data_IF_871550901378
#
_entry.id   IF_871550901378
#
_cell.length_a   1.000
_cell.length_b   1.000
_cell.length_c   1.000
_cell.angle_alpha   90.00
_cell.angle_beta   90.00
_cell.angle_gamma   90.00
#
_symmetry.space_group_name_H-M   'P 1'
#
loop_
_entity.id
_entity.type
_entity.pdbx_description
1 polymer ?
#
# COMPACT_ATOMS: atom_id res chain seq x y z
N UNK A 1 2.54 33.33 20.81
CA UNK A 1 2.12 32.81 19.70
C UNK A 1 1.58 31.54 19.99
N UNK A 2 0.37 31.37 19.89
CA UNK A 2 0.15 30.19 19.36
C UNK A 2 -0.23 29.64 17.99
N UNK A 3 0.06 28.73 17.92
CA UNK A 3 -0.28 27.86 16.28
C UNK A 3 -1.36 26.70 16.45
N UNK A 4 -2.33 26.52 16.09
CA UNK A 4 -3.42 25.82 16.57
C UNK A 4 -3.83 24.69 15.43
N UNK A 5 -3.66 23.62 15.29
CA UNK A 5 -4.19 22.84 14.30
C UNK A 5 -5.42 21.62 14.72
N UNK A 6 -6.48 22.22 13.63
CA UNK A 6 -7.81 21.81 14.07
C UNK A 6 -8.27 20.87 12.83
N UNK A 7 -8.77 19.73 13.47
CA UNK A 7 -8.79 18.36 13.01
C UNK A 7 -10.44 18.57 12.80
N UNK A 8 -11.20 18.70 12.00
CA UNK A 8 -12.63 19.43 11.64
C UNK A 8 -13.55 17.87 10.72
N UNK A 9 -14.04 17.21 11.57
CA UNK A 9 -14.79 15.85 10.60
C UNK A 9 -16.34 17.01 11.02
N UNK A 10 -16.53 17.13 9.22
CA UNK A 10 -18.29 17.68 9.30
C UNK A 10 -19.00 18.57 10.16
N UNK A 11 -19.84 19.67 9.51
CA UNK A 11 -21.04 20.51 9.68
C UNK A 11 -20.81 21.00 8.26
N UNK A 12 -22.39 20.18 7.62
CA UNK A 12 -23.30 21.50 6.16
C UNK A 12 -24.15 21.88 6.45
N UNK A 13 -24.11 22.80 6.31
CA UNK A 13 -25.62 23.68 5.71
C UNK A 13 -25.55 24.66 4.71
N UNK A 14 -25.83 24.36 3.91
CA UNK A 14 -26.95 25.57 2.09
C UNK A 14 -26.56 26.74 1.99
N UNK A 15 -26.59 27.07 0.75
CA UNK A 15 -26.51 28.48 0.23
C UNK A 15 -26.05 29.64 0.07
N UNK A 16 -24.92 29.49 -1.33
CA UNK A 16 -24.42 30.73 -1.69
C UNK A 16 -25.41 31.59 -2.91
N UNK A 17 -25.67 32.43 -3.25
CA UNK A 17 -25.82 33.48 -3.93
C UNK A 17 -24.74 34.89 -3.83
N UNK A 18 -24.00 35.02 -5.50
CA UNK A 18 -22.96 35.57 -5.80
C UNK A 18 -22.71 37.31 -5.78
N UNK A 19 -21.51 37.07 -5.55
CA UNK A 19 -20.48 38.31 -6.19
C UNK A 19 -20.53 39.87 -5.14
N UNK A 20 -19.69 40.80 -4.61
CA UNK A 20 -18.26 40.54 -5.61
C UNK A 20 -17.37 41.59 -3.92
N UNK A 21 -15.99 41.40 -4.39
CA UNK A 21 -14.62 41.76 -3.07
C UNK A 21 -15.02 43.02 -3.83
N UNK A 22 -15.23 44.12 -2.31
CA UNK A 22 -14.61 45.71 -2.02
C UNK A 22 -13.32 45.66 -0.72
N UNK A 23 -12.22 46.04 -0.86
CA UNK A 23 -11.48 46.17 0.46
C UNK A 23 -11.60 47.05 1.28
N UNK A 24 -12.23 46.83 2.29
CA UNK A 24 -12.43 48.02 3.16
C UNK A 24 -11.65 47.55 4.94
N UNK A 25 -11.31 47.91 5.17
CA UNK A 25 -10.50 47.89 6.68
C UNK A 25 -12.08 47.75 7.67
N UNK A 26 -12.33 46.73 8.04
CA UNK A 26 -13.02 46.13 9.38
C UNK A 26 -13.19 45.48 10.40
N UNK A 27 -13.21 47.15 11.93
CA UNK A 27 -13.19 46.83 12.81
C UNK A 27 -14.14 45.38 13.40
N UNK A 28 -13.43 44.32 13.67
CA UNK A 28 -14.39 43.44 14.24
C UNK A 28 -14.83 43.64 15.69
N UNK A 29 -16.58 43.55 15.50
CA UNK A 29 -17.10 43.66 16.46
C UNK A 29 -17.93 42.24 16.72
N UNK A 30 -17.82 41.86 17.84
CA UNK A 30 -17.83 40.68 18.33
C UNK A 30 -19.11 40.05 17.52
N UNK A 31 -18.99 39.12 16.75
CA UNK A 31 -19.76 38.19 16.28
C UNK A 31 -18.78 36.33 15.94
N UNK A 32 -19.97 35.93 15.93
CA UNK A 32 -19.89 34.15 15.89
C UNK A 32 -18.85 33.56 14.62
N UNK A 33 -17.68 33.20 14.75
CA UNK A 33 -17.00 33.15 14.17
C UNK A 33 -16.82 31.33 13.17
N UNK A 34 -17.98 30.97 12.60
CA UNK A 34 -17.88 29.86 11.89
C UNK A 34 -17.87 29.48 10.19
N UNK A 35 -16.79 29.47 9.59
CA UNK A 35 -16.95 29.04 8.37
C UNK A 35 -15.25 29.30 8.04
N UNK A 36 -14.15 28.10 8.07
CA UNK A 36 -12.85 28.33 7.60
C UNK A 36 -12.62 26.83 7.34
N UNK A 37 -12.31 26.67 6.30
CA UNK A 37 -11.78 25.22 5.53
C UNK A 37 -10.53 25.17 5.60
N UNK A 38 -9.42 23.95 5.47
CA UNK A 38 -8.60 23.12 5.15
C UNK A 38 -7.42 23.54 5.91
N UNK A 39 -6.21 22.59 5.97
CA UNK A 39 -5.18 22.27 7.09
C UNK A 39 -3.86 22.52 6.93
N UNK A 40 -3.75 23.75 6.71
CA UNK A 40 -2.36 24.53 6.18
C UNK A 40 -2.16 25.70 6.85
N UNK A 41 -3.72 26.34 7.18
CA UNK A 41 -3.20 27.95 8.17
C UNK A 41 -3.20 27.87 9.47
N UNK A 42 -1.80 27.97 10.26
CA UNK A 42 -1.73 28.34 11.59
C UNK A 42 -2.49 29.57 12.05
N UNK A 43 -3.82 29.58 12.37
CA UNK A 43 -4.76 30.86 12.85
C UNK A 43 -3.87 31.27 14.01
N UNK A 44 -3.57 32.46 13.78
CA UNK A 44 -3.14 33.55 14.62
C UNK A 44 -4.20 33.77 15.85
N UNK A 45 -4.52 32.88 16.95
CA UNK A 45 -5.87 33.81 17.13
C UNK A 45 -5.26 34.51 18.21
N UNK A 46 -6.23 36.12 18.73
CA UNK A 46 -5.80 36.82 19.81
C UNK A 46 -6.05 36.55 20.74
N UNK A 47 -5.49 36.68 21.91
CA UNK A 47 -5.52 36.25 23.55
C UNK A 47 -7.07 36.07 24.19
N UNK A 48 -8.15 36.32 23.29
CA UNK A 48 -9.24 36.59 23.61
C UNK A 48 -10.28 35.79 23.23
N UNK A 49 -10.12 34.89 22.14
CA UNK A 49 -10.93 34.28 21.64
C UNK A 49 -11.29 32.73 22.55
N UNK A 50 -12.60 33.02 22.35
CA UNK A 50 -12.92 31.28 22.60
C UNK A 50 -13.50 30.19 21.73
N UNK A 51 -12.95 29.17 22.07
CA UNK A 51 -12.66 28.21 20.96
C UNK A 51 -14.28 26.85 22.11
N UNK A 52 -14.82 26.65 21.26
CA UNK A 52 -15.98 25.64 21.23
C UNK A 52 -15.11 24.60 21.45
N UNK A 53 -14.61 23.67 21.91
CA UNK A 53 -14.24 22.42 22.36
C UNK A 53 -14.44 21.39 22.67
N UNK A 54 -15.93 21.19 22.95
CA UNK A 54 -16.52 20.26 23.55
C UNK A 54 -16.41 18.85 22.98
N UNK A 55 -15.90 18.50 21.27
CA UNK A 55 -16.18 17.87 20.91
C UNK A 55 -14.62 17.91 20.03
N UNK A 56 -13.63 18.51 20.43
CA UNK A 56 -12.46 18.54 19.04
C UNK A 56 -11.49 18.24 20.17
N UNK A 57 -10.41 17.61 19.61
CA UNK A 57 -8.86 17.60 20.15
C UNK A 57 -8.03 18.55 19.85
N UNK A 58 -7.79 19.61 20.53
CA UNK A 58 -7.26 20.80 20.21
C UNK A 58 -5.46 20.76 20.69
N UNK A 59 -4.80 21.13 19.77
CA UNK A 59 -2.89 20.75 19.87
C UNK A 59 -2.71 22.22 19.62
N UNK A 60 -2.36 22.56 20.92
CA UNK A 60 -2.29 24.03 21.32
C UNK A 60 -0.27 23.79 20.97
N UNK A 61 0.43 24.57 20.36
CA UNK A 61 1.83 24.43 20.30
C UNK A 61 2.07 25.86 20.24
N UNK A 62 3.40 26.04 20.85
CA UNK A 62 4.36 27.26 20.80
C UNK A 62 4.96 27.72 19.31
N UNK A 63 5.49 28.66 20.00
CA UNK A 63 6.15 29.43 18.80
C UNK A 63 7.63 28.65 18.34
N UNK A 64 8.26 27.61 19.03
CA UNK A 64 9.06 26.84 18.29
C UNK A 64 7.78 25.58 18.01
N UNK A 65 7.14 25.51 17.83
CA UNK A 65 6.29 24.37 17.21
C UNK A 65 6.26 22.73 18.39
N UNK A 66 6.75 23.17 19.40
CA UNK A 66 6.60 22.37 20.49
C UNK A 66 5.27 22.24 20.84
N UNK A 67 4.33 20.90 21.31
CA UNK A 67 2.88 21.16 22.14
C UNK A 67 2.60 21.42 23.54
N UNK A 68 2.24 22.54 23.43
CA UNK A 68 2.36 23.35 24.72
C UNK A 68 0.89 23.06 25.52
N UNK A 69 -0.60 22.82 25.12
CA UNK A 69 -1.49 22.23 25.47
C UNK A 69 -2.36 21.24 24.79
N UNK A 70 -2.75 20.17 25.20
CA UNK A 70 -3.25 19.20 24.66
C UNK A 70 -4.91 19.33 25.55
N UNK A 71 -5.68 19.88 24.64
CA UNK A 71 -7.28 19.20 25.11
C UNK A 71 -7.96 18.56 24.14
N UNK A 72 -8.93 17.47 24.94
CA UNK A 72 -9.88 16.69 24.47
C UNK A 72 -11.14 16.58 24.92
N UNK A 73 -12.46 17.41 23.79
CA UNK A 73 -13.32 17.70 24.59
C UNK A 73 -13.73 18.13 25.63
N UNK A 74 -12.73 19.97 25.63
CA UNK A 74 -12.69 20.69 26.52
C UNK A 74 -12.30 20.65 27.77
N UNK A 75 -11.46 19.00 27.97
CA UNK A 75 -10.57 19.66 29.37
C UNK A 75 -9.05 19.04 28.65
N UNK A 76 -8.25 20.14 29.84
CA UNK A 76 -6.76 19.87 29.48
C UNK A 76 -6.13 18.51 30.11
N UNK A 77 -5.84 18.08 29.65
CA UNK A 77 -4.21 16.85 29.66
C UNK A 77 -3.47 17.28 30.49
N UNK A 78 -3.16 16.85 31.52
CA UNK A 78 -1.55 17.47 32.02
C UNK A 78 -0.41 17.05 31.01
N UNK A 79 0.50 17.66 31.10
CA UNK A 79 1.52 17.11 30.68
C UNK A 79 2.79 15.90 31.07
N UNK A 80 2.14 15.43 32.17
CA UNK A 80 2.40 14.13 32.98
C UNK A 80 1.80 12.98 32.56
N UNK A 81 0.79 12.79 31.31
CA UNK A 81 -0.05 12.19 31.42
C UNK A 81 0.32 11.95 29.59
N UNK A 82 1.44 12.72 28.82
CA UNK A 82 1.46 12.45 27.64
C UNK A 82 2.26 11.40 27.32
N UNK A 83 2.12 10.50 27.87
CA UNK A 83 2.67 9.40 27.23
C UNK A 83 2.04 8.92 25.80
N UNK A 84 2.75 7.94 25.02
CA UNK A 84 2.82 8.18 23.69
C UNK A 84 1.41 6.78 23.66
N UNK A 85 1.01 6.69 24.44
CA UNK A 85 -0.03 5.31 24.89
C UNK A 85 -0.82 5.88 24.72
N UNK A 86 -0.90 6.60 25.84
CA UNK A 86 -2.19 7.81 25.81
C UNK A 86 -2.84 8.26 24.76
N UNK A 87 -1.51 9.50 24.87
CA UNK A 87 -1.74 9.92 23.08
C UNK A 87 -2.48 8.86 21.90
N UNK A 88 -1.45 7.94 21.44
CA UNK A 88 -1.97 6.81 20.82
C UNK A 88 -3.46 6.42 21.10
N UNK A 89 -4.06 6.18 22.37
CA UNK A 89 -5.57 5.43 22.27
C UNK A 89 -6.25 6.72 22.26
N UNK A 90 -5.87 7.91 22.62
CA UNK A 90 -6.94 8.85 22.61
C UNK A 90 -6.96 9.27 20.78
N UNK A 91 -6.19 9.38 19.84
CA UNK A 91 -6.27 9.36 18.85
C UNK A 91 -6.93 8.18 17.68
N UNK A 92 -6.34 6.91 18.62
CA UNK A 92 -7.17 5.69 18.24
C UNK A 92 -9.15 5.47 18.83
N UNK A 93 -9.42 6.08 19.75
CA UNK A 93 -10.21 6.22 20.37
C UNK A 93 -11.64 7.29 19.19
N UNK A 94 -10.25 7.74 18.77
CA UNK A 94 -11.42 8.77 17.37
C UNK A 94 -11.38 8.61 16.09
N UNK A 95 -10.79 7.53 15.37
CA UNK A 95 -10.80 6.63 14.08
C UNK A 95 -11.98 5.68 14.70
N UNK A 96 -13.18 6.27 13.71
CA UNK A 96 -13.92 5.06 14.04
C UNK A 96 -13.22 3.83 13.60
N UNK A 97 -13.57 2.74 14.55
CA UNK A 97 -13.11 1.29 13.80
C UNK A 97 -14.05 1.39 12.66
N UNK A 98 -13.01 -0.04 11.82
CA UNK A 98 -13.31 0.17 10.26
C UNK A 98 -14.61 -0.61 10.45
N UNK A 99 -15.98 -0.66 9.93
CA UNK A 99 -17.32 -1.18 9.53
C UNK A 99 -16.42 -2.56 9.46
N UNK A 100 -16.39 -3.68 10.53
CA UNK A 100 -16.34 -5.35 10.61
C UNK A 100 -17.20 -5.62 9.29
N UNK A 101 -15.84 -6.39 8.08
CA UNK A 101 -16.98 -6.96 7.77
C UNK A 101 -17.37 -8.33 7.99
N UNK A 102 -19.01 -8.70 7.58
CA UNK A 102 -19.17 -9.98 7.56
C UNK A 102 -18.47 -10.91 7.81
N UNK A 103 -18.85 -11.64 9.19
CA UNK A 103 -17.41 -12.56 9.37
C UNK A 103 -17.28 -14.19 8.26
N UNK A 104 -16.23 -14.31 8.04
CA UNK A 104 -15.94 -15.55 7.00
C UNK A 104 -16.16 -16.99 7.66
N UNK A 105 -16.52 -16.89 9.17
CA UNK A 105 -16.63 -17.96 10.26
C UNK A 105 -17.21 -19.00 10.13
N UNK A 106 -18.21 -19.12 8.58
CA UNK A 106 -18.90 -20.25 7.97
C UNK A 106 -18.42 -20.73 7.08
N UNK A 107 -18.11 -20.16 6.26
CA UNK A 107 -17.00 -21.23 5.21
C UNK A 107 -16.15 -22.26 5.45
N UNK A 108 -16.09 -23.53 5.26
CA UNK A 108 -15.51 -24.68 5.95
C UNK A 108 -13.97 -24.53 5.04
N UNK A 109 -13.23 -24.42 5.79
CA UNK A 109 -11.57 -24.30 5.13
C UNK A 109 -11.21 -25.14 4.33
N UNK A 110 -10.60 -25.18 3.29
CA UNK A 110 -10.37 -26.23 1.96
C UNK A 110 -9.64 -27.73 2.75
N UNK A 111 -9.89 -28.98 2.49
CA UNK A 111 -9.07 -29.71 2.96
C UNK A 111 -7.72 -29.31 2.61
N UNK A 112 -6.55 -29.53 3.73
CA UNK A 112 -5.16 -29.26 4.03
C UNK A 112 -5.01 -30.25 3.12
N UNK A 113 -3.78 -29.93 2.21
CA UNK A 113 -2.96 -31.08 1.66
C UNK A 113 -2.13 -32.25 2.41
N UNK A 114 -2.16 -33.51 2.12
CA UNK A 114 -1.27 -34.23 2.72
C UNK A 114 0.09 -33.94 3.25
N UNK A 115 0.25 -33.61 4.51
CA UNK A 115 1.27 -33.39 4.89
C UNK A 115 2.34 -34.85 4.30
N UNK A 116 2.69 -35.20 3.39
CA UNK A 116 3.92 -36.03 3.61
C UNK A 116 5.28 -34.86 3.55
N UNK A 117 5.90 -35.00 4.19
CA UNK A 117 7.24 -34.43 4.55
C UNK A 117 8.18 -34.93 3.16
N UNK A 118 8.74 -34.11 2.92
CA UNK A 118 9.91 -35.08 1.45
C UNK A 118 10.58 -35.45 2.24
N UNK A 119 11.01 -36.88 2.03
CA UNK A 119 11.76 -37.64 2.82
C UNK A 119 12.87 -36.58 3.02
N UNK A 120 13.44 -36.12 3.97
CA UNK A 120 14.14 -35.26 4.80
C UNK A 120 14.76 -34.81 4.10
N UNK A 121 15.11 -33.42 3.84
CA UNK A 121 15.85 -32.91 2.69
C UNK A 121 17.09 -33.45 2.87
N UNK A 122 17.77 -34.15 1.50
CA UNK A 122 18.90 -34.63 1.60
C UNK A 122 20.19 -33.79 2.38
N UNK A 123 20.87 -34.43 2.67
CA UNK A 123 22.05 -33.45 2.86
C UNK A 123 22.80 -32.14 2.23
N UNK A 124 22.86 -31.27 2.87
CA UNK A 124 22.97 -29.97 2.22
C UNK A 124 24.12 -30.16 1.10
N UNK A 125 23.90 -30.34 0.24
CA UNK A 125 25.00 -30.64 -0.67
C UNK A 125 26.45 -29.87 0.08
N UNK A 126 27.53 -30.91 -0.48
CA UNK A 126 28.29 -30.55 0.55
C UNK A 126 29.27 -29.34 -0.40
N UNK A 127 29.23 -27.91 0.46
CA UNK A 127 29.99 -27.17 -0.10
C UNK A 127 31.29 -27.05 -1.10
N UNK A 128 31.62 -26.76 -2.26
CA UNK A 128 32.34 -26.87 -3.17
C UNK A 128 33.34 -26.17 -2.61
N UNK A 129 34.74 -27.00 -2.52
CA UNK A 129 36.15 -26.37 -2.27
C UNK A 129 36.09 -24.43 -3.52
N UNK A 130 36.72 -24.02 -2.29
CA UNK A 130 37.13 -22.46 -2.50
C UNK A 130 38.08 -22.32 -3.24
N UNK A 131 38.15 -22.19 -4.92
CA UNK A 131 39.31 -21.87 -5.66
C UNK A 131 40.38 -20.92 -4.88
N UNK A 132 41.83 -21.37 -5.21
CA UNK A 132 42.89 -20.84 -4.58
C UNK A 132 42.95 -19.30 -5.21
N UNK A 133 43.02 -17.88 -4.40
CA UNK A 133 43.32 -16.72 -5.07
C UNK A 133 44.37 -16.45 -5.05
N UNK A 134 44.32 -15.95 -6.95
CA UNK A 134 45.83 -15.75 -7.73
C UNK A 134 46.00 -14.52 -6.74
N UNK A 135 47.77 -14.55 -7.13
CA UNK A 135 48.48 -13.25 -6.38
C UNK A 135 48.43 -11.55 -6.87
N UNK A 136 47.29 -11.45 -6.41
CA UNK A 136 46.56 -10.07 -6.83
C UNK A 136 47.77 -8.64 -7.40
N UNK A 137 49.22 -8.61 -7.97
CA UNK A 137 49.70 -7.82 -8.11
C UNK A 137 50.37 -7.98 -9.33
N UNK A 138 49.62 -6.60 -10.44
CA UNK A 138 50.51 -6.31 -11.42
C UNK A 138 51.76 -6.73 -12.09
N UNK A 139 52.45 -6.22 -11.06
CA UNK A 139 53.62 -6.11 -10.74
C UNK A 139 54.58 -8.03 -10.97
N UNK A 140 53.74 -8.75 -10.13
CA UNK A 140 53.89 -10.07 -10.24
C UNK A 140 53.41 -11.28 -11.16
N UNK A 141 52.60 -10.41 -12.16
CA UNK A 141 51.98 -11.10 -13.33
C UNK A 141 53.66 -11.38 -14.21
N UNK A 142 54.02 -10.38 -14.14
CA UNK A 142 55.85 -10.53 -15.38
C UNK A 142 56.12 -11.64 -14.76
N UNK A 143 56.61 -12.08 -13.66
CA UNK A 143 57.41 -13.65 -12.90
C UNK A 143 57.03 -14.63 -12.96
N UNK A 144 56.58 -14.78 -13.59
CA UNK A 144 56.16 -16.66 -14.08
C UNK A 144 57.27 -17.23 -13.40
N UNK A 145 58.46 -17.17 -13.37
CA UNK A 145 59.13 -17.80 -12.27
C UNK A 145 59.28 -17.75 -10.83
N UNK A 146 58.15 -16.57 -10.09
CA UNK A 146 58.35 -16.23 -8.77
C UNK A 146 57.72 -17.64 -7.91
N UNK A 147 58.59 -17.96 -7.04
CA UNK A 147 58.01 -18.86 -5.79
C UNK A 147 56.67 -19.03 -5.59
N UNK A 148 55.77 -17.84 -5.84
CA UNK A 148 54.63 -17.54 -4.99
C UNK A 148 53.60 -18.11 -5.96
N UNK A 149 54.30 -18.03 -7.75
CA UNK A 149 53.11 -18.47 -8.77
C UNK A 149 53.56 -20.25 -8.51
N UNK A 150 55.01 -20.60 -8.23
CA UNK A 150 54.76 -22.29 -8.38
C UNK A 150 54.28 -22.77 -7.22
N UNK A 151 53.75 -22.15 -5.96
CA UNK A 151 53.19 -21.82 -5.32
C UNK A 151 51.69 -22.26 -5.51
N UNK A 152 51.18 -21.10 -6.32
CA UNK A 152 49.66 -21.03 -6.74
C UNK A 152 49.23 -21.99 -7.47
N UNK A 153 50.59 -22.47 -8.51
CA UNK A 153 50.23 -23.53 -9.25
C UNK A 153 49.93 -25.18 -8.76
N UNK A 154 50.38 -25.27 -7.84
CA UNK A 154 50.78 -26.24 -7.04
C UNK A 154 49.50 -26.44 -5.66
N UNK A 155 49.01 -25.37 -5.68
CA UNK A 155 47.72 -25.20 -4.83
C UNK A 155 46.65 -25.03 -5.99
N UNK A 156 46.51 -25.14 -6.93
CA UNK A 156 45.59 -25.14 -8.02
C UNK A 156 45.27 -26.88 -8.51
N UNK A 157 46.70 -27.39 -8.20
CA UNK A 157 46.55 -28.96 -8.81
C UNK A 157 45.95 -29.52 -7.72
N UNK A 158 46.21 -29.16 -6.51
CA UNK A 158 45.84 -29.65 -5.50
C UNK A 158 44.21 -29.44 -5.08
N UNK A 159 43.55 -28.28 -5.83
CA UNK A 159 42.29 -27.95 -6.11
C UNK A 159 41.44 -28.45 -6.83
N UNK A 160 41.99 -29.12 -7.79
CA UNK A 160 41.99 -29.79 -9.07
C UNK A 160 41.66 -31.23 -8.49
N UNK A 161 42.02 -31.71 -7.78
CA UNK A 161 42.36 -33.43 -7.27
C UNK A 161 40.76 -33.18 -6.23
N UNK A 162 40.68 -32.00 -5.25
CA UNK A 162 39.55 -31.76 -4.53
C UNK A 162 38.31 -32.06 -4.79
N UNK A 163 38.44 -30.63 -5.84
CA UNK A 163 37.12 -30.47 -7.23
C UNK A 163 36.77 -32.05 -7.59
N UNK A 164 37.52 -33.05 -8.16
CA UNK A 164 37.10 -34.04 -8.76
C UNK A 164 36.66 -35.15 -8.31
N UNK A 165 37.27 -35.19 -6.44
CA UNK A 165 36.49 -35.94 -5.34
C UNK A 165 35.13 -35.52 -4.99
N UNK A 166 34.91 -33.97 -4.68
CA UNK A 166 34.06 -33.63 -4.62
C UNK A 166 32.93 -33.72 -5.55
N UNK A 167 33.33 -33.53 -6.99
CA UNK A 167 32.51 -34.11 -7.84
C UNK A 167 31.91 -35.06 -7.97
N UNK A 168 32.53 -36.17 -7.88
CA UNK A 168 32.25 -37.78 -7.80
C UNK A 168 31.39 -37.98 -6.36
N UNK A 169 31.81 -37.51 -5.84
CA UNK A 169 30.87 -37.40 -4.06
C UNK A 169 29.73 -36.96 -3.95
N UNK A 170 29.50 -35.42 -4.70
CA UNK A 170 28.43 -35.26 -5.41
C UNK A 170 27.38 -36.04 -6.50
N UNK A 171 27.93 -36.29 -7.38
CA UNK A 171 27.12 -36.90 -8.19
C UNK A 171 26.96 -38.79 -7.68
N UNK A 172 27.22 -39.07 -6.84
CA UNK A 172 26.70 -40.28 -5.87
C UNK A 172 25.78 -40.11 -5.41
N UNK A 173 25.72 -38.85 -4.36
CA UNK A 173 24.96 -38.39 -3.53
C UNK A 173 23.53 -37.95 -4.52
N UNK A 174 23.69 -37.21 -5.48
CA UNK A 174 22.33 -36.96 -6.38
C UNK A 174 21.31 -38.30 -6.96
N UNK A 175 22.14 -39.74 -7.22
CA UNK A 175 21.69 -40.76 -7.73
C UNK A 175 21.12 -41.45 -6.45
N UNK A 176 21.12 -41.49 -5.57
CA UNK A 176 20.57 -41.60 -4.07
C UNK A 176 19.16 -40.83 -3.58
N UNK A 177 19.34 -39.76 -4.20
CA UNK A 177 18.32 -38.88 -4.10
C UNK A 177 17.67 -38.82 -4.97
N UNK A 178 17.26 -39.34 -6.71
CA UNK A 178 16.88 -38.93 -7.05
C UNK A 178 15.97 -40.29 -7.01
N UNK A 179 16.46 -41.40 -6.58
CA UNK A 179 15.81 -42.83 -6.45
C UNK A 179 14.78 -42.48 -5.03
N UNK A 180 15.34 -41.47 -4.16
CA UNK A 180 14.29 -41.34 -2.80
C UNK A 180 13.20 -40.62 -3.42
N UNK A 181 13.49 -39.54 -4.25
CA UNK A 181 12.57 -38.60 -4.80
C UNK A 181 11.54 -39.39 -5.64
N UNK A 182 11.83 -40.51 -6.73
CA UNK A 182 10.83 -41.14 -7.38
C UNK A 182 10.11 -42.53 -6.28
N UNK A 183 10.71 -42.89 -5.09
CA UNK A 183 9.74 -43.85 -4.65
C UNK A 183 9.00 -42.80 -3.53
N UNK A 184 9.33 -41.59 -3.33
CA UNK A 184 8.45 -40.73 -2.43
C UNK A 184 7.61 -40.39 -3.56
N UNK A 185 7.46 -39.77 -5.25
CA UNK A 185 6.64 -39.35 -5.58
C UNK A 185 5.49 -40.61 -5.59
N UNK A 186 6.24 -41.86 -6.27
CA UNK A 186 4.82 -42.83 -6.25
C UNK A 186 4.47 -43.38 -5.32
N UNK A 187 5.25 -43.40 -4.25
CA UNK A 187 4.10 -43.38 -2.65
C UNK A 187 2.93 -42.42 -2.36
N UNK A 188 3.21 -41.11 -2.91
CA UNK A 188 2.40 -39.94 -2.72
C UNK A 188 1.78 -39.63 -3.50
N UNK A 189 2.19 -40.01 -4.66
CA UNK A 189 0.56 -40.13 -6.10
C UNK A 189 -0.62 -40.61 -6.06
N UNK A 190 -0.85 -41.55 -5.15
CA UNK A 190 -2.54 -41.50 -4.73
C UNK A 190 -2.74 -40.43 -3.68
N UNK A 191 -2.17 -40.02 -3.07
CA UNK A 191 -2.64 -39.58 -1.89
C UNK A 191 -3.04 -38.30 -2.22
N UNK A 192 -2.02 -37.80 -3.29
CA UNK A 192 -2.26 -36.54 -4.47
C UNK A 192 -3.60 -36.69 -5.09
N UNK A 193 -3.75 -37.98 -5.48
CA UNK A 193 -5.17 -37.57 -6.43
C UNK A 193 -6.42 -37.82 -5.62
N UNK A 194 -5.94 -38.68 -4.35
CA UNK A 194 -7.44 -38.89 -3.58
C UNK A 194 -7.50 -37.07 -2.62
N UNK A 195 -6.12 -36.65 -2.46
CA UNK A 195 -6.63 -35.25 -2.09
C UNK A 195 -7.42 -34.47 -3.55
N UNK A 196 -6.99 -34.40 -4.69
CA UNK A 196 -7.35 -33.96 -6.11
C UNK A 196 -8.79 -33.99 -6.04
N UNK A 197 -9.19 -35.32 -5.18
CA UNK A 197 -10.69 -35.55 -5.86
C UNK A 197 -11.52 -34.82 -4.19
N UNK A 198 -10.82 -34.81 -3.23
CA UNK A 198 -11.08 -34.15 -1.96
C UNK A 198 -11.35 -32.63 -2.28
N UNK A 199 -10.28 -31.98 -3.04
CA UNK A 199 -10.53 -30.54 -3.36
C UNK A 199 -11.60 -30.35 -4.40
N UNK A 200 -12.05 -31.45 -5.21
CA UNK A 200 -13.32 -31.18 -6.38
C UNK A 200 -14.28 -30.86 -5.81
N UNK A 201 -14.34 -31.72 -5.03
CA UNK A 201 -15.53 -31.96 -3.97
C UNK A 201 -16.02 -30.85 -3.08
N UNK A 202 -15.05 -30.70 -2.27
CA UNK A 202 -15.19 -29.54 -1.75
C UNK A 202 -14.94 -27.86 -2.15
N UNK A 203 -14.71 -27.84 -3.68
CA UNK A 203 -14.94 -26.73 -4.44
C UNK A 203 -16.32 -26.99 -4.58
N UNK A 204 -16.95 -27.86 -5.53
CA UNK A 204 -18.62 -27.92 -5.83
C UNK A 204 -19.10 -27.56 -4.32
N UNK A 205 -18.97 -28.21 -3.46
CA UNK A 205 -20.22 -28.26 -2.34
C UNK A 205 -20.23 -26.53 -1.66
N UNK A 206 -18.71 -25.82 -2.17
CA UNK A 206 -18.30 -24.72 -1.18
C UNK A 206 -18.38 -23.31 -2.43
N UNK A 207 -18.05 -23.85 -3.90
CA UNK A 207 -18.74 -22.51 -4.74
C UNK A 207 -20.00 -21.84 -4.73
N UNK A 208 -21.53 -22.17 -4.39
CA UNK A 208 -22.55 -21.57 -4.02
C UNK A 208 -22.28 -20.87 -2.76
N UNK A 209 -22.01 -21.26 -1.53
CA UNK A 209 -21.26 -20.28 -0.48
C UNK A 209 -20.58 -19.67 -0.50
N UNK A 210 -19.49 -19.41 -1.33
CA UNK A 210 -18.64 -18.53 -1.95
C UNK A 210 -19.44 -17.26 -2.85
N UNK A 211 -19.83 -17.70 -3.80
CA UNK A 211 -21.32 -17.00 -4.67
C UNK A 211 -21.97 -15.49 -3.72
N UNK A 212 -22.83 -17.12 -2.18
CA UNK A 212 -23.20 -16.13 -1.54
C UNK A 212 -22.43 -15.04 -0.99
N UNK A 213 -21.58 -15.52 -0.64
CA UNK A 213 -20.71 -14.69 0.30
C UNK A 213 -20.23 -13.31 -0.04
N UNK A 214 -19.82 -13.73 -1.01
CA UNK A 214 -19.23 -12.64 -2.54
C UNK A 214 -20.31 -11.56 -2.67
N UNK A 215 -21.97 -11.66 -2.70
CA UNK A 215 -23.21 -11.15 -3.21
C UNK A 215 -23.22 -10.00 -1.30
N UNK A 216 -23.09 -10.69 -0.50
CA UNK A 216 -22.85 -10.55 0.89
C UNK A 216 -22.22 -9.03 1.13
N UNK A 217 -20.88 -9.66 0.68
CA UNK A 217 -19.72 -8.75 0.77
C UNK A 217 -19.92 -7.64 -0.28
N UNK A 218 -20.42 -7.68 -1.37
CA UNK A 218 -20.70 -6.81 -2.08
C UNK A 218 -21.76 -5.78 -1.69
N UNK A 219 -22.83 -5.89 -0.82
CA UNK A 219 -24.02 -4.75 -0.39
C UNK A 219 -23.37 -4.32 1.07
N UNK A 220 -22.61 -5.44 1.42
CA UNK A 220 -21.82 -4.49 2.58
C UNK A 220 -20.75 -3.64 2.18
N UNK A 221 -19.72 -3.58 1.52
CA UNK A 221 -18.88 -2.81 0.46
C UNK A 221 -19.87 -1.47 -0.19
N UNK A 222 -21.04 -1.80 -0.40
CA UNK A 222 -22.20 -0.48 -1.17
C UNK A 222 -22.45 0.02 0.23
N UNK A 223 -23.00 -0.42 1.36
CA UNK A 223 -23.78 0.14 2.96
C UNK A 223 -22.49 1.07 3.35
N UNK A 224 -21.22 0.29 3.22
CA UNK A 224 -20.08 0.56 4.13
C UNK A 224 -19.30 2.07 3.59
N UNK A 225 -19.33 1.99 2.20
CA UNK A 225 -18.88 2.89 1.07
C UNK A 225 -18.54 4.23 1.55
N UNK A 226 -19.08 5.24 2.25
CA UNK A 226 -19.40 6.25 2.79
C UNK A 226 -18.53 6.57 3.94
N UNK A 227 -18.47 5.20 5.10
CA UNK A 227 -17.35 4.87 6.07
C UNK A 227 -16.34 4.56 5.72
N UNK A 228 -15.93 3.85 4.48
CA UNK A 228 -14.72 3.53 3.97
C UNK A 228 -14.09 4.55 3.16
N UNK A 229 -14.74 5.37 2.78
CA UNK A 229 -13.84 6.95 2.26
C UNK A 229 -13.63 8.03 2.99
N UNK A 230 -14.64 8.10 4.03
CA UNK A 230 -14.10 8.73 5.78
C UNK A 230 -12.73 8.45 6.36
N UNK A 231 -13.25 6.79 6.66
CA UNK A 231 -11.97 6.35 7.09
C UNK A 231 -10.78 6.23 6.05
N UNK A 232 -10.61 5.77 4.68
CA UNK A 232 -9.66 5.94 4.05
C UNK A 232 -9.19 7.87 3.72
N UNK A 233 -9.79 8.31 3.68
CA UNK A 233 -9.43 10.20 3.82
C UNK A 233 -9.26 10.41 5.36
N UNK A 234 -9.09 10.18 6.28
CA UNK A 234 -8.96 9.92 8.16
C UNK A 234 -7.41 9.49 7.68
N UNK A 235 -7.08 8.26 6.94
CA UNK A 235 -5.86 7.63 7.14
C UNK A 235 -4.72 8.58 6.30
N UNK A 236 -5.18 9.09 4.91
CA UNK A 236 -4.55 9.55 3.93
C UNK A 236 -4.31 10.62 5.19
N UNK A 237 -5.13 11.57 5.41
CA UNK A 237 -4.56 13.29 6.06
C UNK A 237 -4.01 13.05 7.37
N UNK A 238 -4.01 11.64 8.04
CA UNK A 238 -2.97 11.11 9.42
C UNK A 238 -1.65 11.16 8.73
N UNK A 239 -1.14 10.74 7.46
CA UNK A 239 0.09 10.11 6.73
C UNK A 239 0.82 11.34 6.16
N UNK A 240 -0.15 12.20 5.44
CA UNK A 240 0.26 13.20 4.98
C UNK A 240 1.10 14.26 5.89
N UNK A 241 1.19 14.08 7.20
CA UNK A 241 2.12 14.48 8.10
C UNK A 241 3.54 14.11 8.14
N UNK A 242 3.91 13.06 7.46
CA UNK A 242 5.01 12.34 7.50
C UNK A 242 5.79 13.11 6.12
N UNK A 243 6.57 14.03 6.11
CA UNK A 243 7.22 14.58 4.32
C UNK A 243 8.37 13.33 4.09
N UNK A 244 8.35 12.49 4.18
CA UNK A 244 9.37 11.83 3.28
C UNK A 244 8.55 10.41 3.37
N UNK A 245 8.66 9.65 2.22
CA UNK A 245 8.80 8.52 1.21
C UNK A 245 7.81 7.84 0.95
N UNK A 246 6.10 8.29 2.19
CA UNK A 246 5.34 7.04 1.94
C UNK A 246 3.92 7.90 1.12
N UNK A 247 4.16 8.26 -0.12
CA UNK A 247 3.29 8.45 -1.04
C UNK A 247 2.49 7.25 -0.99
N UNK A 248 1.74 6.28 -0.19
CA UNK A 248 1.00 4.91 -0.56
C UNK A 248 -0.12 5.55 -1.54
N UNK A 249 0.36 4.65 -2.43
CA UNK A 249 -0.23 4.34 -4.03
C UNK A 249 -1.66 4.47 -3.85
N UNK A 250 -1.94 5.78 -3.34
CA UNK A 250 -3.38 6.41 -3.86
C UNK A 250 -4.04 6.17 -5.20
N UNK A 251 -3.17 6.21 -6.51
CA UNK A 251 -2.84 6.62 -7.54
C UNK A 251 -2.99 5.21 -7.85
N UNK A 252 -2.26 3.94 -7.13
CA UNK A 252 -2.87 2.75 -7.80
C UNK A 252 -4.36 2.06 -7.78
N UNK A 253 -5.12 1.96 -7.01
CA UNK A 253 -6.51 1.99 -6.72
C UNK A 253 -7.30 3.15 -7.19
N UNK A 254 -7.53 4.03 -7.64
CA UNK A 254 -7.40 4.92 -8.37
C UNK A 254 -7.64 4.82 -10.24
N UNK A 255 -6.60 4.47 -10.41
CA UNK A 255 -5.95 4.09 -12.01
C UNK A 255 -6.55 2.34 -11.78
N UNK A 256 -6.74 1.50 -10.67
CA UNK A 256 -7.80 0.30 -11.21
C UNK A 256 -9.29 0.67 -11.40
N UNK A 257 -9.88 1.47 -10.77
CA UNK A 257 -11.10 1.88 -10.58
C UNK A 257 -11.09 2.64 -12.47
N UNK A 258 -10.27 3.56 -12.61
CA UNK A 258 -10.35 3.98 -14.22
C UNK A 258 -10.09 3.09 -15.06
N UNK A 259 -8.94 1.96 -15.03
CA UNK A 259 -8.86 0.89 -15.97
C UNK A 259 -10.42 0.43 -16.15
N UNK A 260 -10.72 -0.07 -14.95
CA UNK A 260 -12.15 -1.12 -15.05
C UNK A 260 -13.45 -0.32 -16.06
N UNK A 261 -13.40 1.18 -15.49
CA UNK A 261 -14.10 1.84 -16.54
C UNK A 261 -13.93 2.07 -17.39
N UNK A 262 -12.46 2.45 -17.95
CA UNK A 262 -12.17 2.21 -19.05
C UNK A 262 -12.59 0.43 -20.06
N UNK A 263 -12.20 -0.36 -19.33
CA UNK A 263 -12.82 -1.91 -20.26
C UNK A 263 -14.09 -1.69 -19.95
N UNK A 264 -14.96 -1.38 -19.43
CA UNK A 264 -16.49 -1.27 -19.57
C UNK A 264 -16.46 -0.65 -20.56
N UNK A 265 -16.35 0.84 -21.52
CA UNK A 265 -16.25 1.09 -22.14
C UNK A 265 -16.26 0.86 -23.53
N UNK A 266 -15.20 -0.03 -23.58
CA UNK A 266 -14.40 -0.50 -23.93
C UNK A 266 -13.64 0.09 -24.88
N UNK A 267 -12.78 1.47 -24.26
CA UNK A 267 -11.55 2.51 -24.71
C UNK A 267 -10.54 1.42 -24.65
N UNK A 268 -10.17 0.92 -23.87
CA UNK A 268 -9.13 0.00 -23.78
C UNK A 268 -9.52 -1.70 -23.92
N UNK A 269 -8.58 -2.31 -24.12
CA UNK A 269 -8.64 -4.08 -23.76
C UNK A 269 -7.47 -4.45 -22.78
N UNK A 270 -8.02 -5.48 -21.96
CA UNK A 270 -7.36 -6.10 -21.08
C UNK A 270 -5.43 -6.47 -21.14
N UNK A 271 -4.91 -5.73 -20.69
CA UNK A 271 -3.35 -6.52 -20.72
C UNK A 271 -2.90 -5.64 -21.75
N UNK A 272 -3.80 -4.80 -22.33
CA UNK A 272 -3.02 -3.80 -23.67
C UNK A 272 -2.34 -2.62 -22.71
N UNK A 273 -1.30 -2.26 -23.09
CA UNK A 273 0.00 -0.45 -22.92
C UNK A 273 -1.51 0.43 -23.20
N UNK A 274 -1.82 1.60 -22.89
CA UNK A 274 -2.73 2.45 -23.11
C UNK A 274 -2.36 3.93 -22.40
N UNK A 275 -2.45 4.99 -23.57
CA UNK A 275 -1.94 6.27 -22.31
C UNK A 275 -3.25 7.19 -22.45
N UNK A 276 -3.73 7.00 -21.47
CA UNK A 276 -5.31 8.08 -20.45
C UNK A 276 -4.64 9.55 -20.70
N UNK A 277 -5.32 10.44 -21.20
CA UNK A 277 -5.43 11.56 -20.64
C UNK A 277 -6.81 12.69 -20.40
N UNK A 278 -7.16 13.40 -19.44
CA UNK A 278 -7.98 14.08 -19.40
C UNK A 278 -7.77 15.38 -18.63
N UNK A 279 -8.36 16.36 -19.36
CA UNK A 279 -7.61 17.98 -19.06
C UNK A 279 -9.16 18.37 -18.98
N UNK A 280 -9.58 19.43 -17.66
CA UNK A 280 -10.82 19.85 -17.32
C UNK A 280 -10.94 21.08 -18.50
N UNK A 281 -9.59 21.81 -18.06
CA UNK A 281 -9.43 23.41 -18.84
C UNK A 281 -10.06 23.00 -20.88
N UNK A 282 -9.56 21.85 -20.96
CA UNK A 282 -9.97 21.90 -22.76
C UNK A 282 -10.99 20.91 -22.71
N UNK A 283 -11.88 20.66 -21.46
CA UNK A 283 -12.89 19.65 -21.86
C UNK A 283 -12.71 18.31 -22.77
N UNK A 284 -11.53 17.74 -22.61
CA UNK A 284 -11.12 16.82 -23.71
C UNK A 284 -10.15 15.53 -22.90
N UNK A 285 -10.81 14.49 -23.56
CA UNK A 285 -10.64 13.12 -22.90
C UNK A 285 -9.94 12.59 -24.33
N UNK A 286 -8.90 11.78 -23.87
CA UNK A 286 -7.79 11.00 -24.86
C UNK A 286 -7.66 9.95 -24.14
N UNK A 287 -7.72 8.70 -25.33
CA UNK A 287 -7.03 7.21 -24.91
C UNK A 287 -6.55 6.89 -26.14
N UNK A 288 -5.41 6.45 -25.97
CA UNK A 288 -4.10 6.13 -27.11
C UNK A 288 -4.27 7.13 -28.44
N UNK A 289 -4.36 8.56 -27.36
CA UNK A 289 -4.24 10.13 -28.25
C UNK A 289 -5.31 10.25 -29.08
N UNK A 290 -6.00 9.30 -29.16
CA UNK A 290 -7.39 9.48 -29.97
C UNK A 290 -8.69 10.02 -28.88
N UNK A 291 -9.12 11.38 -29.51
CA UNK A 291 -9.83 12.46 -28.65
C UNK A 291 -11.32 11.83 -28.69
N UNK A 292 -11.71 11.47 -27.41
CA UNK A 292 -13.26 10.75 -26.86
C UNK A 292 -14.48 11.56 -27.22
N UNK A 293 -15.95 10.92 -27.43
CA UNK A 293 -16.99 12.08 -27.15
C UNK A 293 -16.61 12.63 -25.92
N UNK A 294 -17.57 14.16 -26.08
CA UNK A 294 -17.89 14.68 -25.01
C UNK A 294 -18.81 14.10 -23.90
N UNK A 295 -19.85 13.24 -23.77
CA UNK A 295 -20.14 12.19 -22.88
C UNK A 295 -19.13 11.34 -22.36
N UNK A 296 -18.40 10.64 -23.09
CA UNK A 296 -17.74 10.40 -22.13
C UNK A 296 -16.32 10.87 -20.95
N UNK A 297 -15.88 12.17 -21.79
CA UNK A 297 -15.49 13.74 -21.31
C UNK A 297 -16.24 13.60 -19.57
N UNK A 298 -17.22 13.97 -20.15
CA UNK A 298 -18.34 14.09 -18.53
C UNK A 298 -18.57 12.86 -17.39
N UNK A 299 -18.49 11.87 -18.22
CA UNK A 299 -18.27 10.74 -17.25
C UNK A 299 -17.30 11.08 -16.67
N UNK A 300 -16.04 10.37 -17.31
CA UNK A 300 -14.81 10.50 -16.52
C UNK A 300 -14.33 11.59 -15.52
N UNK A 301 -14.78 12.81 -16.09
CA UNK A 301 -14.55 13.87 -15.69
C UNK A 301 -15.10 14.22 -14.14
N UNK A 302 -16.44 13.96 -14.09
CA UNK A 302 -16.92 13.21 -12.55
C UNK A 302 -16.30 12.49 -11.78
N UNK A 303 -15.59 11.49 -12.58
CA UNK A 303 -15.00 10.34 -12.21
C UNK A 303 -13.35 10.71 -11.29
N UNK A 304 -13.39 11.48 -12.40
CA UNK A 304 -11.70 12.61 -11.64
C UNK A 304 -12.23 13.53 -10.39
N UNK A 305 -13.24 14.75 -10.68
CA UNK A 305 -13.42 15.12 -9.48
C UNK A 305 -14.44 14.41 -8.40
N UNK A 306 -14.55 13.64 -7.83
CA UNK A 306 -14.60 12.71 -7.13
C UNK A 306 -13.83 12.60 -6.14
N UNK A 307 -12.82 12.18 -7.04
CA UNK A 307 -11.36 11.59 -6.52
C UNK A 307 -10.47 12.84 -5.55
N UNK A 308 -10.33 14.16 -6.05
CA UNK A 308 -9.73 15.46 -6.16
C UNK A 308 -10.70 16.37 -5.37
N UNK A 309 -9.74 16.36 -4.04
CA UNK A 309 -11.16 17.35 -3.49
C UNK A 309 -10.92 18.56 -3.26
N UNK A 310 -10.10 19.03 -4.39
CA UNK A 310 -9.42 20.07 -5.12
C UNK A 310 -10.83 20.46 -6.52
N UNK A 311 -11.68 21.18 -5.87
CA UNK A 311 -12.87 21.14 -7.24
C UNK A 311 -12.15 22.42 -8.73
N UNK A 312 -11.05 22.81 -8.39
CA UNK A 312 -10.30 23.51 -9.36
C UNK A 312 -10.72 22.73 -10.76
N UNK A 313 -11.34 23.69 -11.81
CA UNK A 313 -11.52 23.05 -13.36
C UNK A 313 -10.01 22.54 -14.13
N UNK A 314 -8.66 23.23 -13.79
CA UNK A 314 -7.59 23.61 -14.47
C UNK A 314 -6.61 22.10 -14.17
N UNK A 315 -7.44 20.99 -14.01
CA UNK A 315 -6.43 19.93 -14.45
C UNK A 315 -5.95 18.89 -15.03
N UNK A 316 -4.82 18.56 -15.44
CA UNK A 316 -4.55 17.71 -16.53
C UNK A 316 -3.74 16.21 -16.07
N UNK A 317 -4.34 15.30 -16.59
CA UNK A 317 -4.15 14.12 -15.53
C UNK A 317 -3.76 13.17 -17.15
N UNK A 318 -2.31 12.55 -16.73
CA UNK A 318 -2.19 11.57 -17.97
C UNK A 318 -1.66 10.30 -17.52
N UNK A 319 -2.09 9.30 -17.73
CA UNK A 319 -1.46 7.96 -17.16
C UNK A 319 -1.40 6.82 -17.91
N UNK A 320 0.16 6.12 -18.16
CA UNK A 320 0.47 5.56 -19.15
C UNK A 320 0.88 3.97 -18.57
N UNK A 321 0.44 2.91 -19.08
CA UNK A 321 0.66 1.54 -18.34
C UNK A 321 1.26 0.92 -19.41
N UNK A 322 2.09 0.27 -19.47
CA UNK A 322 2.84 -0.59 -19.85
C UNK A 322 2.52 -2.53 -19.55
N UNK A 323 1.65 -2.99 -20.69
CA UNK A 323 2.00 -4.35 -20.50
C UNK A 323 2.86 -5.11 -19.88
N UNK A 324 3.39 -5.93 -18.45
CA UNK A 324 4.33 -6.23 -18.35
C UNK A 324 4.63 -7.70 -18.71
#
# INVERSE_FOLDING_TARGET
>A
MITLTLNIAEVFSSDKKEYPCRTNHTSFSNGSLVSLVSARDSIKLNNKAKIDDKDAVVIIKDHKGRVSELRVNGKVIPKEKWTTEELQTVMNKRMPAPPTPPAFSELPAPPTPPQSAPPGFSPVPPKPPIPPIPPCSIKDMQMKDSKEWKKFNAEMEKFDKEMEKWKKKYESGLEDYEKQMEQWQKENEPKFEEFGKQMDIWEKENAPKWEAFGKEMGKWALVNEPQMKVWAKQFTDNFEGADHGFKFKLSTVRNDVLENELLADKLIKSGQNYNFSISGKKKELRVNGIKQSNELFEKYNKLMKQSTADSDSDYEISISKQAN
#
